data_IF_297122608263
#
_entry.id   IF_297122608263
#
_cell.length_a   1.000
_cell.length_b   1.000
_cell.length_c   1.000
_cell.angle_alpha   90.00
_cell.angle_beta   90.00
_cell.angle_gamma   90.00
#
_symmetry.space_group_name_H-M   'P 1'
#
loop_
_entity.id
_entity.type
_entity.pdbx_description
1 polymer ?
#
# COMPACT_ATOMS: atom_id res chain seq x y z
N UNK A 1 -9.85 -3.78 15.84
CA UNK A 1 -9.81 -2.50 14.89
C UNK A 1 -11.36 -1.95 14.34
N UNK A 2 -11.65 -1.10 14.56
CA UNK A 2 -12.79 -0.56 13.42
C UNK A 2 -11.61 -0.44 12.01
N UNK A 3 -13.19 -0.32 11.02
CA UNK A 3 -12.42 0.14 9.96
C UNK A 3 -11.80 1.50 9.51
N UNK A 4 -12.26 2.27 10.45
CA UNK A 4 -11.71 3.65 10.91
C UNK A 4 -10.53 3.57 10.92
N UNK A 5 -10.28 2.78 11.96
CA UNK A 5 -9.08 3.01 12.61
C UNK A 5 -7.72 2.35 11.82
N UNK A 6 -8.35 1.06 11.24
CA UNK A 6 -6.97 0.52 9.94
C UNK A 6 -6.76 1.48 9.38
N UNK A 7 -7.38 2.23 8.57
CA UNK A 7 -7.62 3.13 7.34
C UNK A 7 -6.34 4.44 8.32
N UNK A 8 -6.61 4.79 9.19
CA UNK A 8 -6.11 5.81 9.98
C UNK A 8 -4.83 5.58 10.39
N UNK A 9 -4.30 4.10 10.75
CA UNK A 9 -3.01 3.38 10.75
C UNK A 9 -2.54 3.69 9.52
N UNK A 10 -3.32 2.96 8.27
CA UNK A 10 -2.82 2.86 7.15
C UNK A 10 -2.43 4.38 6.56
N UNK A 11 -2.77 5.47 6.96
CA UNK A 11 -2.26 6.88 6.71
C UNK A 11 -1.32 7.30 7.41
N UNK A 12 -1.51 7.19 8.63
CA UNK A 12 -0.22 7.86 9.59
C UNK A 12 1.07 7.17 9.04
N UNK A 13 0.89 5.87 8.43
CA UNK A 13 2.42 4.86 8.52
C UNK A 13 2.86 5.06 6.71
N UNK A 14 1.46 5.56 6.07
CA UNK A 14 2.22 6.04 4.50
C UNK A 14 2.41 7.33 4.12
N UNK A 15 2.32 8.17 4.96
CA UNK A 15 2.91 9.64 5.72
C UNK A 15 4.02 9.56 5.78
N UNK A 16 4.38 8.69 7.59
CA UNK A 16 5.49 8.27 7.70
C UNK A 16 6.44 7.97 6.96
N UNK A 17 6.21 6.77 6.11
CA UNK A 17 7.41 6.38 5.26
C UNK A 17 7.31 6.84 4.13
N UNK A 18 6.27 6.92 3.49
CA UNK A 18 6.15 7.27 1.87
C UNK A 18 6.16 8.51 1.61
N UNK A 19 5.48 9.62 2.53
CA UNK A 19 5.16 11.03 2.01
C UNK A 19 6.42 11.28 2.81
N UNK A 20 7.07 11.30 3.65
CA UNK A 20 8.34 12.10 4.46
C UNK A 20 9.65 11.92 3.79
N UNK A 21 9.50 11.05 2.64
CA UNK A 21 10.73 10.39 2.05
C UNK A 21 10.39 10.41 0.44
N UNK A 22 9.19 11.20 0.34
CA UNK A 22 9.21 11.20 -1.49
C UNK A 22 10.35 11.21 -2.47
N UNK A 23 11.06 12.10 -1.69
CA UNK A 23 12.36 12.86 -2.39
C UNK A 23 13.28 11.26 -3.23
N UNK A 24 13.10 10.09 -2.00
CA UNK A 24 13.62 9.07 -2.41
C UNK A 24 13.02 8.06 -3.61
N UNK A 25 11.38 8.40 -4.12
CA UNK A 25 10.96 8.29 -4.88
C UNK A 25 10.89 9.26 -6.59
N UNK A 26 11.25 10.10 -6.14
CA UNK A 26 11.66 11.47 -7.11
C UNK A 26 12.94 10.56 -7.70
N UNK A 27 13.99 10.29 -7.06
CA UNK A 27 15.81 10.40 -7.56
C UNK A 27 15.76 8.72 -7.89
N UNK A 28 14.67 8.33 -7.81
CA UNK A 28 14.90 6.63 -7.98
C UNK A 28 15.67 6.25 -9.65
N UNK A 29 17.21 5.50 -8.78
CA UNK A 29 17.51 4.86 -10.80
C UNK A 29 17.97 3.30 -10.05
N UNK A 30 18.28 2.85 -11.06
CA UNK A 30 18.34 1.50 -10.56
C UNK A 30 19.54 1.23 -9.42
N UNK A 31 20.34 2.19 -9.11
CA UNK A 31 21.13 1.94 -7.85
C UNK A 31 21.19 2.51 -6.86
N UNK A 32 19.75 2.70 -6.42
CA UNK A 32 19.21 3.80 -5.14
C UNK A 32 17.87 2.76 -5.16
N UNK A 33 18.12 1.87 -3.54
CA UNK A 33 17.34 1.23 -3.68
C UNK A 33 16.23 1.96 -2.05
N UNK A 34 16.61 3.54 -1.86
CA UNK A 34 16.09 3.87 -0.86
C UNK A 34 14.37 4.25 -0.86
N UNK A 35 14.02 3.68 -1.78
CA UNK A 35 12.36 4.03 -2.36
C UNK A 35 11.69 2.72 -2.05
N UNK A 36 12.57 1.81 -2.22
CA UNK A 36 12.17 -0.18 -2.15
C UNK A 36 12.13 -0.09 -0.72
N UNK A 37 13.37 0.55 0.35
CA UNK A 37 13.41 0.49 1.69
C UNK A 37 12.25 0.73 1.99
N UNK A 38 11.75 2.24 2.15
CA UNK A 38 10.75 3.05 2.27
C UNK A 38 9.31 2.57 2.07
N UNK A 39 9.25 1.31 1.23
CA UNK A 39 8.15 0.80 0.99
C UNK A 39 7.99 -0.70 1.75
N UNK A 40 8.98 -1.41 2.17
CA UNK A 40 9.28 -2.41 2.98
C UNK A 40 9.09 -1.83 4.41
N UNK A 41 9.60 -0.79 4.88
CA UNK A 41 8.96 -0.31 6.45
C UNK A 41 7.41 -0.05 6.34
N UNK A 42 7.02 0.99 5.22
CA UNK A 42 5.64 0.77 5.41
C UNK A 42 5.01 -0.52 5.35
N UNK A 43 5.34 -1.50 4.60
CA UNK A 43 4.43 -2.62 4.81
C UNK A 43 5.08 -3.41 5.98
N UNK A 44 5.70 -3.26 6.34
CA UNK A 44 6.14 -3.73 7.78
C UNK A 44 5.75 -3.30 9.00
N UNK A 45 5.60 -1.97 8.91
CA UNK A 45 4.80 -0.93 10.07
C UNK A 45 3.44 -1.47 10.28
N UNK A 46 2.66 -1.82 9.33
CA UNK A 46 1.38 -1.69 8.38
C UNK A 46 0.66 -3.65 9.49
N UNK A 47 1.42 -4.32 8.73
CA UNK A 47 1.72 -5.86 9.24
C UNK A 47 1.40 -5.48 11.05
N UNK A 48 2.60 -4.93 11.02
CA UNK A 48 2.59 -5.05 12.46
C UNK A 48 1.84 -4.33 13.68
N UNK A 49 0.78 -3.97 12.82
CA UNK A 49 -0.65 -3.35 13.40
C UNK A 49 -1.32 -4.06 13.68
N UNK A 50 -1.27 -5.38 12.67
CA UNK A 50 -2.21 -6.53 12.82
C UNK A 50 -3.04 -6.32 11.03
N UNK A 51 -2.98 -5.86 10.19
CA UNK A 51 -3.16 -5.92 9.25
C UNK A 51 -2.44 -6.72 7.73
N UNK A 52 -2.90 -7.27 7.03
CA UNK A 52 -2.51 -7.99 6.16
C UNK A 52 -2.41 -7.43 4.58
N UNK A 53 -1.46 -7.83 3.71
CA UNK A 53 -1.23 -7.48 2.56
C UNK A 53 -1.67 -8.21 1.40
N UNK A 54 -2.56 -8.27 0.59
CA UNK A 54 -2.65 -9.66 -0.72
C UNK A 54 -2.39 -8.92 -1.94
N UNK A 55 -1.76 -9.53 -2.65
CA UNK A 55 -1.49 -8.81 -4.27
C UNK A 55 -2.51 -9.14 -4.95
N UNK A 56 -3.07 -8.43 -5.92
CA UNK A 56 -4.19 -8.45 -6.85
C UNK A 56 -3.37 -8.64 -8.54
N UNK A 57 -4.07 -9.91 -8.82
CA UNK A 57 -3.60 -10.35 -10.54
C UNK A 57 -4.81 -10.27 -11.06
N UNK A 58 -4.35 -10.07 -12.33
CA UNK A 58 -5.51 -9.55 -13.42
C UNK A 58 -5.60 -10.93 -14.10
N UNK A 59 -7.26 -11.35 -14.61
CA UNK A 59 -7.15 -12.65 -15.16
C UNK A 59 -6.36 -12.58 -16.38
N UNK A 60 -6.38 -11.31 -17.04
CA UNK A 60 -5.93 -11.56 -18.26
C UNK A 60 -3.80 -11.35 -18.44
N UNK A 61 -3.22 -11.34 -16.94
CA UNK A 61 -1.88 -11.49 -16.86
C UNK A 61 -1.06 -10.48 -17.36
N UNK A 62 -2.34 -9.24 -17.41
CA UNK A 62 -1.40 -8.36 -17.98
C UNK A 62 -2.05 -7.32 -16.73
N UNK A 63 -1.19 -7.41 -15.75
CA UNK A 63 -1.59 -6.87 -14.09
C UNK A 63 -0.33 -6.25 -13.56
N UNK A 64 -0.29 -5.52 -12.45
CA UNK A 64 0.68 -4.71 -12.08
C UNK A 64 1.09 -5.81 -10.76
N UNK A 65 2.03 -6.26 -10.45
CA UNK A 65 2.21 -7.01 -10.12
C UNK A 65 2.76 -6.27 -8.18
N UNK A 66 2.83 -4.78 -8.47
CA UNK A 66 2.87 -3.69 -7.78
C UNK A 66 1.54 -2.99 -6.78
N UNK A 67 0.48 -3.87 -6.96
CA UNK A 67 -1.31 -3.54 -6.55
C UNK A 67 -1.46 -4.60 -5.36
N UNK A 68 -2.01 -4.06 -4.49
CA UNK A 68 -1.82 -4.62 -3.08
C UNK A 68 -3.29 -4.55 -2.47
N UNK A 69 -4.02 -5.33 -1.48
CA UNK A 69 -5.34 -4.62 -0.99
C UNK A 69 -4.49 -5.21 0.32
N UNK A 70 -4.97 -3.73 1.24
CA UNK A 70 -4.60 -4.17 2.87
C UNK A 70 -6.15 -4.54 3.66
N UNK A 71 -6.49 -5.57 4.40
CA UNK A 71 -7.33 -5.85 4.86
C UNK A 71 -6.95 -6.65 6.36
N UNK A 72 -8.36 -6.48 7.00
CA UNK A 72 -8.14 -7.09 8.61
C UNK A 72 -8.36 -8.10 8.30
N UNK A 73 -8.03 -9.22 9.17
CA UNK A 73 -8.70 -10.45 9.46
C UNK A 73 -9.25 -10.68 10.31
N UNK A 74 -9.92 -11.49 10.12
CA UNK A 74 -11.03 -12.16 11.30
C UNK A 74 -11.61 -13.58 11.48
N UNK A 75 -11.99 -13.94 12.13
CA UNK A 75 -12.85 -15.18 12.37
C UNK A 75 -13.93 -15.01 12.58
N UNK A 76 -14.84 -15.81 12.17
CA UNK A 76 -16.49 -15.60 12.39
C UNK A 76 -16.53 -16.67 13.67
N UNK A 77 -18.27 -16.92 14.11
CA UNK A 77 -18.29 -18.04 15.39
C UNK A 77 -18.05 -19.07 14.96
N UNK A 78 -17.85 -19.87 13.70
CA UNK A 78 -18.00 -21.32 13.02
C UNK A 78 -16.39 -21.52 12.65
N UNK A 79 -15.14 -20.32 12.96
CA UNK A 79 -13.87 -20.81 12.60
C UNK A 79 -13.80 -19.81 11.14
N UNK A 80 -14.43 -19.64 10.32
CA UNK A 80 -14.40 -19.13 9.05
C UNK A 80 -13.68 -17.50 9.02
N UNK A 81 -12.58 -17.57 8.43
CA UNK A 81 -12.04 -16.37 8.13
C UNK A 81 -12.62 -15.43 7.06
N UNK A 82 -12.93 -14.11 8.22
CA UNK A 82 -13.24 -13.04 7.16
C UNK A 82 -12.30 -12.22 6.70
N UNK A 83 -12.63 -11.62 5.63
CA UNK A 83 -11.38 -10.63 5.11
C UNK A 83 -12.23 -9.48 5.13
N UNK A 84 -11.62 -8.34 5.69
CA UNK A 84 -12.49 -6.83 5.89
C UNK A 84 -11.58 -5.88 4.98
N UNK A 85 -11.45 -6.09 3.77
CA UNK A 85 -10.59 -4.73 2.57
C UNK A 85 -10.85 -3.53 3.03
N UNK A 86 -9.39 -3.13 3.13
CA UNK A 86 -9.71 -2.15 3.81
C UNK A 86 -9.06 -0.63 3.05
N UNK A 87 -8.11 -1.13 2.35
CA UNK A 87 -7.35 -0.34 1.50
C UNK A 87 -6.80 -0.80 0.21
N UNK A 88 -6.78 -0.05 -1.04
CA UNK A 88 -5.85 -0.52 -1.93
C UNK A 88 -4.18 0.45 -1.68
N UNK A 89 -3.38 -0.04 -2.04
CA UNK A 89 -2.03 0.02 -2.07
C UNK A 89 -1.17 -0.64 -3.41
N UNK A 90 -0.94 0.63 -4.06
CA UNK A 90 0.25 0.55 -5.20
C UNK A 90 1.54 1.54 -5.53
N UNK A 91 2.29 0.67 -5.95
CA UNK A 91 3.60 1.56 -6.06
C UNK A 91 4.16 1.60 -7.71
N UNK A 92 4.90 1.99 -8.33
CA UNK A 92 5.57 1.83 -9.01
C UNK A 92 7.04 2.75 -9.05
N UNK A 93 7.61 1.68 -9.69
CA UNK A 93 9.19 2.00 -9.76
C UNK A 93 9.51 2.25 -11.69
N UNK A 94 9.42 3.39 -11.53
CA UNK A 94 9.11 4.23 -13.57
C UNK A 94 10.53 3.92 -13.85
N UNK A 95 10.88 3.60 -14.91
CA UNK A 95 12.32 3.94 -15.72
C UNK A 95 12.91 4.97 -16.17
N UNK A 96 11.92 5.82 -16.62
CA UNK A 96 12.35 7.44 -17.43
C UNK A 96 11.59 8.13 -16.48
N UNK A 97 10.73 8.18 -15.37
CA UNK A 97 9.67 9.17 -14.77
C UNK A 97 9.77 9.24 -13.52
N UNK A 98 10.51 8.29 -12.49
CA UNK A 98 10.54 8.30 -11.53
C UNK A 98 9.66 7.66 -10.73
N UNK A 99 9.53 7.37 -9.87
CA UNK A 99 8.36 6.40 -9.02
C UNK A 99 7.20 7.41 -8.38
N UNK A 100 6.21 6.24 -7.79
CA UNK A 100 4.96 6.77 -7.44
C UNK A 100 4.57 5.77 -6.57
N UNK A 101 3.51 6.16 -5.98
CA UNK A 101 3.09 5.33 -4.89
C UNK A 101 1.63 6.12 -4.59
N UNK A 102 0.67 5.35 -4.16
CA UNK A 102 -0.86 5.94 -3.23
C UNK A 102 -1.44 4.80 -2.77
N UNK A 103 -2.57 5.12 -1.65
CA UNK A 103 -2.86 4.49 -1.56
C UNK A 103 -4.64 4.98 -1.26
N UNK A 104 -5.54 3.80 -1.60
CA UNK A 104 -7.14 4.33 -1.77
C UNK A 104 -7.93 3.93 -0.73
N UNK A 105 -8.68 4.60 -0.11
CA UNK A 105 -9.98 4.05 0.68
C UNK A 105 -10.81 3.21 -0.13
N UNK A 106 -11.12 2.41 0.09
CA UNK A 106 -11.98 0.70 -0.07
C UNK A 106 -13.37 1.15 -0.41
N UNK A 107 -14.29 2.06 0.93
CA UNK A 107 -15.07 2.59 1.56
C UNK A 107 -15.36 4.10 0.52
N UNK A 108 -14.47 4.78 0.28
CA UNK A 108 -14.88 6.40 -0.34
C UNK A 108 -14.13 6.27 -1.43
N UNK A 109 -13.22 5.73 -2.22
CA UNK A 109 -12.54 5.97 -3.15
C UNK A 109 -11.66 7.26 -2.86
N UNK A 110 -11.60 7.68 -1.83
CA UNK A 110 -10.37 8.57 -1.96
C UNK A 110 -9.08 8.25 -1.66
N UNK A 111 -8.16 8.93 -2.42
CA UNK A 111 -6.87 8.37 -3.18
C UNK A 111 -6.02 9.54 -2.50
N UNK A 112 -4.39 8.78 -1.47
CA UNK A 112 -3.42 9.60 -1.18
C UNK A 112 -2.17 9.30 -1.82
N UNK A 113 -1.65 9.97 -2.64
CA UNK A 113 -0.43 9.35 -3.66
C UNK A 113 0.75 10.48 -3.58
N UNK A 114 1.77 9.76 -3.60
CA UNK A 114 3.23 11.11 -4.09
C UNK A 114 3.70 10.67 -5.23
N UNK A 115 3.96 12.05 -6.16
CA UNK A 115 4.84 11.82 -7.41
C UNK A 115 3.21 11.39 -8.47
N UNK A 116 3.43 11.73 -9.77
CA UNK A 116 2.75 11.28 -10.56
C UNK A 116 1.75 10.75 -10.51
N UNK A 117 0.51 10.31 -10.73
CA UNK A 117 -0.90 9.49 -10.45
C UNK A 117 -1.30 9.30 -11.90
N UNK A 118 -0.70 8.01 -12.60
CA UNK A 118 -1.87 8.39 -14.06
C UNK A 118 -3.10 7.64 -13.98
#
# INVERSE_FOLDING_TARGET
MTRKECFKTIVNNFNKYIVANQKNFKDYCYSNHKACDNIIEFRRAVENSGLKFTKVFHANGIGNNNEHVIYLESQDKDGFIIKKEICEFYYCYGVYGGCFAYIKDLATNEKFSIGKVF
#
